data_IF_433850604133
#
_entry.id   IF_433850604133
#
_cell.length_a   1.000
_cell.length_b   1.000
_cell.length_c   1.000
_cell.angle_alpha   90.00
_cell.angle_beta   90.00
_cell.angle_gamma   90.00
#
_symmetry.space_group_name_H-M   'P 1'
#
loop_
_entity.id
_entity.type
_entity.pdbx_description
1 polymer ?
#
# COMPACT_ATOMS: atom_id res chain seq x y z
N UNK A 1 0.41 8.41 -1.82
CA UNK A 1 0.09 7.44 -0.63
C UNK A 1 -0.82 6.00 -0.47
N UNK A 2 -0.63 5.13 -0.13
CA UNK A 2 -1.44 4.25 -1.07
C UNK A 2 -2.75 4.05 0.10
N UNK A 3 -3.13 3.95 1.28
CA UNK A 3 -4.21 3.57 2.28
C UNK A 3 -4.91 2.74 1.82
N UNK A 4 -4.39 1.47 1.63
CA UNK A 4 -4.85 0.26 1.68
C UNK A 4 -4.86 -0.92 2.72
N UNK A 5 -4.11 -0.18 4.16
CA UNK A 5 -4.28 -1.15 5.29
C UNK A 5 -5.26 0.02 6.01
N UNK A 6 -7.12 -0.62 6.01
CA UNK A 6 -7.69 -0.02 6.43
C UNK A 6 -9.14 -1.24 7.09
N UNK A 7 -9.97 -0.64 7.96
CA UNK A 7 -11.03 -1.01 7.95
C UNK A 7 -12.03 -0.62 7.22
N UNK A 8 -13.12 -1.09 7.48
CA UNK A 8 -14.47 -0.74 6.58
C UNK A 8 -15.42 -0.37 7.91
N UNK A 9 -16.20 0.64 7.92
CA UNK A 9 -16.74 1.22 8.87
C UNK A 9 -18.18 -0.08 9.37
N UNK A 10 -18.40 -0.84 8.45
CA UNK A 10 -19.63 -1.50 9.00
C UNK A 10 -19.23 -3.02 9.49
N UNK A 11 -17.62 -3.01 9.58
CA UNK A 11 -16.51 -4.59 10.33
C UNK A 11 -16.56 -4.14 11.65
N UNK A 12 -16.72 -2.35 11.92
CA UNK A 12 -16.24 -1.85 13.39
C UNK A 12 -17.09 -1.94 14.16
N UNK A 13 -17.15 -2.10 15.45
CA UNK A 13 -18.49 -1.24 16.85
C UNK A 13 -17.91 0.14 16.43
N UNK A 14 -19.24 0.64 16.99
CA UNK A 14 -19.25 1.82 17.08
C UNK A 14 -17.42 2.78 18.06
N UNK A 15 -17.29 2.16 19.48
CA UNK A 15 -16.25 2.25 20.21
C UNK A 15 -15.05 2.29 19.05
N UNK A 16 -14.73 1.01 18.79
CA UNK A 16 -13.91 0.67 17.59
C UNK A 16 -13.51 1.77 16.66
N UNK A 17 -14.77 1.59 15.85
CA UNK A 17 -14.50 3.12 14.82
C UNK A 17 -14.27 4.55 15.37
N UNK A 18 -14.44 4.82 16.26
CA UNK A 18 -14.17 6.17 16.94
C UNK A 18 -13.07 6.19 17.83
N UNK A 19 -12.25 5.17 18.16
CA UNK A 19 -10.89 4.67 18.64
C UNK A 19 -9.97 4.70 17.41
N UNK A 20 -10.16 4.19 16.24
CA UNK A 20 -9.44 4.65 15.15
C UNK A 20 -9.70 5.98 14.45
N UNK A 21 -10.80 6.74 14.69
CA UNK A 21 -11.12 7.81 14.22
C UNK A 21 -9.98 8.93 15.29
N UNK A 22 -9.70 8.39 16.44
CA UNK A 22 -9.21 9.04 17.03
C UNK A 22 -7.31 8.97 16.77
N UNK A 23 -7.09 7.93 16.32
CA UNK A 23 -5.44 7.78 16.16
C UNK A 23 -5.24 8.85 14.69
N UNK A 24 -6.12 8.43 13.86
CA UNK A 24 -6.03 9.06 11.97
C UNK A 24 -6.30 10.73 12.56
N UNK A 25 -6.85 11.20 13.33
CA UNK A 25 -6.80 12.87 14.09
C UNK A 25 -5.65 12.97 14.66
N UNK A 26 -5.32 12.34 15.52
CA UNK A 26 -4.03 12.15 15.99
C UNK A 26 -2.87 12.47 15.12
N UNK A 27 -3.26 11.40 14.30
CA UNK A 27 -1.81 11.85 13.38
C UNK A 27 -1.93 12.72 12.19
N UNK A 28 -3.29 13.33 11.75
CA UNK A 28 -3.14 14.75 11.15
C UNK A 28 -3.41 15.57 11.85
N UNK A 29 -3.46 16.17 13.23
CA UNK A 29 -2.87 17.39 14.25
C UNK A 29 -1.60 17.17 14.03
N UNK A 30 -0.47 15.95 14.60
CA UNK A 30 1.14 16.33 14.54
C UNK A 30 1.24 16.28 13.31
N UNK A 31 0.86 16.38 11.83
CA UNK A 31 1.10 16.69 10.98
C UNK A 31 1.33 18.14 10.63
N UNK A 32 0.45 18.58 10.99
CA UNK A 32 -0.18 19.85 11.03
C UNK A 32 0.69 21.03 12.25
N UNK A 33 1.16 19.88 13.31
CA UNK A 33 2.01 21.19 14.40
C UNK A 33 3.46 20.59 14.24
N UNK A 34 3.43 19.60 13.54
CA UNK A 34 5.17 19.52 12.75
C UNK A 34 5.52 20.43 11.59
N UNK A 35 3.90 20.54 10.01
CA UNK A 35 4.29 21.00 9.03
C UNK A 35 3.47 22.10 8.72
N UNK A 36 2.69 22.48 9.95
CA UNK A 36 1.91 23.32 8.88
C UNK A 36 0.35 22.72 8.39
N UNK A 37 -0.81 23.35 8.05
CA UNK A 37 -1.92 22.99 7.49
C UNK A 37 -1.80 21.90 6.32
N UNK A 38 -0.95 22.11 5.50
CA UNK A 38 -0.99 21.60 4.01
C UNK A 38 -0.22 20.56 4.27
N UNK A 39 0.56 19.94 4.66
CA UNK A 39 1.37 18.36 4.75
C UNK A 39 0.00 17.61 5.30
N UNK A 40 -1.10 17.90 5.91
CA UNK A 40 -2.42 16.89 6.29
C UNK A 40 -3.06 16.33 4.87
N UNK A 41 -2.27 16.80 3.76
CA UNK A 41 -2.98 15.79 2.58
C UNK A 41 -1.75 14.66 2.41
N UNK A 42 -1.27 14.69 3.36
CA UNK A 42 0.08 13.52 3.31
C UNK A 42 -0.72 12.52 3.94
N UNK A 43 -1.63 12.39 4.84
CA UNK A 43 -2.03 11.61 5.89
C UNK A 43 -2.50 10.64 5.11
N UNK A 44 -2.34 9.16 5.52
CA UNK A 44 -2.65 7.54 4.94
C UNK A 44 -3.10 7.12 5.70
N UNK A 45 -3.67 5.87 5.71
CA UNK A 45 -4.60 4.77 6.28
C UNK A 45 -3.49 4.11 6.88
N UNK A 46 -1.82 3.74 6.17
CA UNK A 46 -1.37 3.11 6.32
C UNK A 46 -0.46 3.54 7.99
N UNK A 47 -0.09 4.52 7.28
CA UNK A 47 0.77 5.21 8.77
C UNK A 47 -0.58 5.49 9.79
N UNK A 48 -1.80 5.67 9.94
CA UNK A 48 -2.52 5.47 11.21
C UNK A 48 -2.53 4.13 11.68
N UNK A 49 -2.28 2.82 11.05
CA UNK A 49 -2.28 1.82 11.45
C UNK A 49 -0.76 1.48 12.02
N UNK A 50 0.00 2.42 11.49
CA UNK A 50 1.05 2.07 12.31
C UNK A 50 1.47 2.74 13.32
N UNK A 51 0.48 3.85 13.53
CA UNK A 51 0.79 4.72 15.22
C UNK A 51 -0.24 3.59 15.68
N UNK A 52 -1.35 3.09 15.30
CA UNK A 52 -2.32 2.67 16.09
C UNK A 52 -1.58 1.05 16.54
N UNK A 53 -0.96 0.17 16.17
CA UNK A 53 0.33 -0.91 16.28
C UNK A 53 1.01 -0.24 17.42
N UNK A 54 1.60 1.00 17.45
CA UNK A 54 2.99 1.56 18.19
C UNK A 54 1.82 2.10 19.62
N UNK A 55 1.17 2.37 19.43
CA UNK A 55 -0.22 2.98 20.47
C UNK A 55 -0.44 1.34 21.69
N UNK A 56 -0.69 0.72 20.96
CA UNK A 56 -1.27 -0.52 20.97
C UNK A 56 -0.04 -1.36 21.96
N UNK A 57 1.00 -1.47 21.51
CA UNK A 57 2.29 -1.54 21.99
C UNK A 57 3.00 -1.04 23.34
N UNK A 58 2.85 0.02 23.58
CA UNK A 58 2.76 1.57 24.36
C UNK A 58 1.99 1.22 26.23
N UNK A 59 2.68 0.99 27.03
CA UNK A 59 2.19 1.14 28.00
C UNK A 59 2.42 2.89 28.35
N UNK A 60 1.13 3.20 28.91
CA UNK A 60 0.81 4.33 29.23
C UNK A 60 0.52 4.82 30.63
N UNK A 61 1.38 6.19 30.78
CA UNK A 61 1.13 6.11 32.62
C UNK A 61 -0.32 6.33 32.87
N UNK A 62 -0.66 5.69 33.88
CA UNK A 62 -2.24 5.65 34.53
C UNK A 62 -3.37 7.26 34.62
N UNK A 63 -2.71 8.55 34.46
CA UNK A 63 -3.21 9.57 34.25
C UNK A 63 -4.01 9.66 33.07
N UNK A 64 -4.81 8.50 32.21
CA UNK A 64 -5.06 8.13 31.16
C UNK A 64 -6.20 9.32 30.39
N UNK A 65 -7.09 9.67 30.70
CA UNK A 65 -7.37 10.73 30.28
C UNK A 65 -7.37 12.03 29.64
N UNK A 66 -5.97 12.96 30.50
CA UNK A 66 -5.85 13.74 30.29
C UNK A 66 -4.43 13.70 28.91
N UNK A 67 -4.23 12.33 28.15
CA UNK A 67 -3.57 12.91 26.93
C UNK A 67 -4.36 12.43 26.28
N UNK A 68 -5.56 12.08 26.02
CA UNK A 68 -6.92 12.72 24.68
C UNK A 68 -7.52 14.07 25.28
N UNK A 69 -7.10 15.11 24.37
CA UNK A 69 -7.70 16.11 24.29
C UNK A 69 -8.95 16.61 23.29
N UNK A 70 -10.02 16.88 23.55
CA UNK A 70 -11.05 16.93 22.70
C UNK A 70 -10.50 18.00 21.02
N UNK A 71 -10.34 18.10 20.34
CA UNK A 71 -10.09 18.81 18.84
C UNK A 71 -11.12 18.87 18.18
N UNK A 72 -11.34 19.91 17.39
CA UNK A 72 -11.92 20.27 16.30
C UNK A 72 -11.24 19.49 15.50
N UNK A 73 -11.71 18.69 14.15
CA UNK A 73 -11.56 18.17 12.78
C UNK A 73 -12.20 19.14 12.08
N UNK A 74 -11.26 19.77 11.26
CA UNK A 74 -12.15 20.21 9.71
C UNK A 74 -12.29 19.17 9.06
N UNK A 75 -11.73 18.20 8.49
CA UNK A 75 -12.34 17.43 7.72
C UNK A 75 -13.61 16.40 8.13
N UNK A 76 -13.63 16.50 9.74
CA UNK A 76 -15.40 15.65 10.24
C UNK A 76 -16.20 17.51 10.41
N UNK A 77 -16.06 18.09 10.22
CA UNK A 77 -17.18 19.26 9.92
C UNK A 77 -17.23 20.11 11.75
N UNK A 78 -16.13 20.11 11.84
CA UNK A 78 -16.19 20.67 12.99
C UNK A 78 -16.37 19.71 14.63
N UNK A 79 -16.50 18.32 14.31
CA UNK A 79 -17.23 17.33 15.40
C UNK A 79 -15.42 17.54 16.38
N UNK A 80 -15.70 17.56 17.50
CA UNK A 80 -14.53 16.76 18.48
C UNK A 80 -14.43 15.26 18.53
N UNK A 81 -12.97 15.51 18.24
CA UNK A 81 -12.36 13.68 18.85
C UNK A 81 -11.63 14.03 19.32
N UNK A 82 -11.35 13.09 20.42
CA UNK A 82 -10.01 12.86 20.83
C UNK A 82 -8.91 12.89 20.55
N UNK A 83 -7.69 13.87 20.70
CA UNK A 83 -6.80 13.33 19.82
C UNK A 83 -5.49 13.65 21.03
N UNK A 84 -4.63 12.65 20.76
CA UNK A 84 -3.21 12.45 21.39
C UNK A 84 -2.45 13.47 20.82
N UNK A 85 -1.37 14.39 21.57
CA UNK A 85 -0.37 14.98 20.88
C UNK A 85 1.05 15.00 21.55
N UNK A 86 2.08 15.15 21.19
CA UNK A 86 3.34 15.15 21.42
C UNK A 86 4.08 13.51 21.70
N UNK A 87 3.33 12.50 21.08
CA UNK A 87 3.46 11.62 21.39
C UNK A 87 5.17 10.96 20.00
N UNK A 88 6.05 10.74 20.39
CA UNK A 88 7.29 10.13 19.89
C UNK A 88 7.37 9.33 18.59
N UNK A 89 6.08 8.65 18.67
CA UNK A 89 5.80 7.72 17.60
C UNK A 89 4.76 8.25 16.85
N UNK A 90 3.57 9.79 16.89
CA UNK A 90 2.59 10.57 16.11
C UNK A 90 4.25 11.29 15.39
N UNK A 91 4.90 11.89 16.25
CA UNK A 91 6.14 13.02 15.49
C UNK A 91 6.88 12.30 14.18
N UNK A 92 7.39 10.65 14.65
CA UNK A 92 7.84 9.65 13.51
C UNK A 92 7.09 9.63 12.70
N UNK A 93 5.77 9.08 13.05
CA UNK A 93 4.87 8.66 11.41
C UNK A 93 4.40 10.07 10.39
N UNK A 94 4.32 11.24 11.47
CA UNK A 94 3.91 12.67 10.56
C UNK A 94 5.30 12.42 9.83
N UNK A 95 6.36 12.22 10.16
CA UNK A 95 7.82 12.94 9.12
C UNK A 95 7.96 11.82 8.16
N UNK A 96 7.12 10.33 8.57
CA UNK A 96 7.48 9.44 7.66
C UNK A 96 6.46 9.54 6.24
N UNK A 97 4.93 10.12 6.85
CA UNK A 97 4.29 10.52 5.66
C UNK A 97 4.94 11.49 4.87
N UNK A 98 5.57 12.87 5.18
CA UNK A 98 5.92 13.72 4.69
C UNK A 98 7.09 12.78 3.83
N UNK A 99 8.35 12.05 4.30
CA UNK A 99 9.20 11.16 3.46
C UNK A 99 8.68 10.54 2.59
N UNK A 100 7.86 9.53 2.69
CA UNK A 100 6.77 8.69 1.55
C UNK A 100 6.29 9.46 0.68
N UNK A 101 5.95 10.69 1.20
CA UNK A 101 5.04 11.93 -0.33
C UNK A 101 6.52 12.30 -1.08
N UNK A 102 7.56 12.50 -0.52
CA UNK A 102 8.87 12.87 -1.07
C UNK A 102 8.91 12.21 -2.33
N UNK A 103 8.99 11.02 -2.19
CA UNK A 103 9.55 9.73 -3.24
C UNK A 103 8.34 9.62 -4.27
N UNK A 104 7.23 9.64 -3.59
CA UNK A 104 5.96 9.59 -4.54
C UNK A 104 6.19 10.69 -5.72
N UNK A 105 6.62 11.99 -5.11
CA UNK A 105 6.71 13.20 -6.13
C UNK A 105 7.64 12.56 -6.54
N UNK A 106 8.72 11.88 -6.43
CA UNK A 106 10.44 11.73 -7.31
C UNK A 106 9.76 10.82 -8.53
N UNK A 107 8.77 9.93 -8.08
CA UNK A 107 8.95 8.77 -9.34
C UNK A 107 8.07 9.51 -9.76
N UNK A 108 6.26 10.32 -9.97
CA UNK A 108 5.66 10.88 -10.67
C UNK A 108 6.46 12.12 -11.48
N UNK A 109 7.61 12.53 -11.22
CA UNK A 109 8.44 13.37 -12.03
C UNK A 109 8.81 12.12 -13.28
N UNK A 110 8.75 11.25 -13.17
CA UNK A 110 9.72 10.21 -14.16
C UNK A 110 8.79 9.98 -15.25
N UNK A 111 7.36 10.53 -14.90
CA UNK A 111 5.91 10.17 -16.14
C UNK A 111 5.66 11.81 -16.67
N UNK A 112 6.13 11.38 -18.02
CA UNK A 112 6.20 13.08 -18.62
C UNK A 112 5.47 13.94 -18.49
N UNK A 113 3.63 13.26 -18.56
CA UNK A 113 2.00 13.95 -18.14
C UNK A 113 2.09 14.88 -16.97
N UNK A 114 3.07 14.97 -16.35
CA UNK A 114 2.49 15.82 -14.63
C UNK A 114 3.40 16.31 -14.31
N UNK A 115 5.00 17.00 -15.47
CA UNK A 115 6.01 17.67 -14.61
C UNK A 115 5.36 18.56 -14.32
N UNK A 116 4.89 19.60 -15.16
CA UNK A 116 4.71 20.90 -14.04
C UNK A 116 4.11 20.93 -12.72
N UNK A 117 3.10 20.09 -13.04
CA UNK A 117 2.26 20.02 -11.92
C UNK A 117 2.63 19.53 -10.20
N UNK A 118 4.37 18.60 -10.50
CA UNK A 118 4.78 18.17 -9.72
C UNK A 118 5.80 18.68 -9.43
N UNK A 119 6.40 19.79 -10.34
CA UNK A 119 7.41 20.72 -10.16
C UNK A 119 6.70 21.77 -9.22
N UNK A 120 6.00 22.21 -9.45
CA UNK A 120 5.18 23.58 -8.35
C UNK A 120 5.08 22.49 -7.20
N UNK A 121 3.94 21.33 -6.52
CA UNK A 121 4.02 21.07 -5.19
C UNK A 121 5.21 20.52 -5.05
N UNK A 122 6.59 20.14 -5.75
CA UNK A 122 7.70 20.12 -4.92
C UNK A 122 8.54 20.95 -4.68
N UNK A 123 8.32 22.14 -5.03
CA UNK A 123 8.97 23.24 -4.72
C UNK A 123 7.81 23.85 -3.30
N UNK A 124 6.50 23.79 -3.47
CA UNK A 124 6.10 24.14 -2.20
C UNK A 124 6.06 23.81 -0.94
N UNK A 125 6.50 21.93 -0.73
CA UNK A 125 6.95 21.35 0.02
C UNK A 125 8.56 21.61 -0.01
N UNK A 126 9.61 21.79 -0.30
CA UNK A 126 10.83 21.66 0.00
C UNK A 126 11.36 21.88 0.95
N UNK A 127 10.44 23.14 1.65
CA UNK A 127 11.37 23.31 3.20
C UNK A 127 10.75 21.77 4.34
N UNK A 128 9.53 21.63 3.52
CA UNK A 128 8.86 20.69 4.70
C UNK A 128 9.76 18.97 4.47
N UNK A 129 10.22 18.54 3.51
CA UNK A 129 10.78 17.57 3.38
C UNK A 129 12.13 17.66 3.30
N UNK A 130 13.22 18.85 3.41
CA UNK A 130 13.97 18.98 4.18
C UNK A 130 14.05 19.17 5.97
N UNK A 131 12.98 19.68 6.21
CA UNK A 131 12.68 19.65 7.89
C UNK A 131 12.22 17.95 8.53
N UNK A 132 11.86 17.27 7.57
CA UNK A 132 11.55 15.85 7.72
C UNK A 132 12.66 14.86 8.14
N UNK A 133 13.36 15.29 6.54
CA UNK A 133 14.88 14.38 6.73
C UNK A 133 15.79 15.29 7.79
N UNK A 134 15.90 16.03 8.57
CA UNK A 134 16.76 16.58 9.49
C UNK A 134 16.57 16.15 10.63
N UNK A 135 14.76 16.07 11.10
CA UNK A 135 14.64 15.46 12.08
C UNK A 135 14.72 13.75 12.59
N UNK A 136 14.75 13.07 11.38
CA UNK A 136 15.10 12.15 11.41
C UNK A 136 15.93 11.22 10.53
N UNK A 137 17.04 11.67 10.19
CA UNK A 137 18.72 12.02 9.67
C UNK A 137 18.57 10.28 9.26
N UNK A 138 18.92 9.16 9.71
CA UNK A 138 19.00 7.90 10.07
C UNK A 138 17.96 6.69 8.83
N UNK A 139 16.80 7.34 9.58
CA UNK A 139 15.54 6.76 8.62
C UNK A 139 15.56 7.29 7.45
N UNK A 140 15.28 8.70 7.24
CA UNK A 140 15.47 9.75 5.87
C UNK A 140 16.47 8.96 5.05
N UNK A 141 17.85 8.76 5.46
CA UNK A 141 19.11 8.31 4.49
C UNK A 141 18.30 6.76 4.27
N UNK A 142 17.96 5.69 5.07
CA UNK A 142 17.50 4.34 4.53
C UNK A 142 16.44 4.43 3.42
N UNK A 143 14.95 5.43 3.93
CA UNK A 143 14.33 5.60 3.18
C UNK A 143 14.95 5.95 1.39
N UNK A 144 15.71 6.93 1.65
CA UNK A 144 16.28 7.36 0.27
C UNK A 144 16.69 6.78 -0.89
N UNK A 145 17.61 5.83 0.01
CA UNK A 145 18.44 4.67 -0.42
C UNK A 145 17.61 4.00 -1.22
N UNK A 146 16.53 3.12 -0.20
CA UNK A 146 16.59 1.81 -0.55
C UNK A 146 14.77 2.20 -1.75
N UNK A 147 14.92 3.34 -1.90
CA UNK A 147 13.45 3.53 -2.51
C UNK A 147 14.32 4.54 -4.06
N UNK A 148 15.76 4.77 -3.73
CA UNK A 148 16.73 4.95 -5.04
C UNK A 148 16.92 3.45 -5.60
N UNK A 149 17.20 2.87 -4.70
CA UNK A 149 17.39 1.19 -5.34
C UNK A 149 16.17 0.56 -6.03
N UNK A 150 14.96 0.93 -5.28
CA UNK A 150 13.43 -0.11 -5.77
C UNK A 150 13.43 0.61 -7.27
N UNK A 151 13.26 2.26 -7.25
CA UNK A 151 13.20 2.19 -8.50
C UNK A 151 14.00 2.64 -9.48
N UNK A 152 15.46 2.31 -8.86
CA UNK A 152 16.30 1.36 -9.93
C UNK A 152 16.10 -0.12 -10.57
N UNK A 153 15.43 -0.63 -10.27
CA UNK A 153 15.09 -1.70 -10.49
C UNK A 153 13.71 -1.75 -11.32
N UNK A 154 13.06 -0.92 -10.69
CA UNK A 154 11.54 -1.11 -11.92
C UNK A 154 12.08 -0.56 -12.98
N UNK A 155 12.96 0.59 -12.95
CA UNK A 155 13.21 1.17 -14.35
C UNK A 155 14.24 0.34 -15.24
N UNK A 156 15.20 -1.09 -14.46
CA UNK A 156 15.30 -1.99 -15.37
C UNK A 156 14.86 -2.81 -16.01
N UNK A 157 13.64 -3.40 -15.03
CA UNK A 157 12.54 -4.51 -15.52
C UNK A 157 11.30 -3.74 -16.50
N UNK A 158 11.27 -2.55 -16.43
CA UNK A 158 10.86 -1.70 -17.71
C UNK A 158 11.14 -1.52 -18.94
N UNK A 159 12.92 -1.49 -19.15
CA UNK A 159 13.48 -1.63 -20.50
C UNK A 159 14.52 -2.87 -20.82
N UNK A 160 13.69 -3.93 -20.36
CA UNK A 160 14.31 -5.64 -20.64
C UNK A 160 15.30 -5.81 -20.04
N UNK A 161 16.24 -5.57 -19.40
CA UNK A 161 17.65 -6.23 -18.63
C UNK A 161 17.08 -7.55 -18.33
N UNK A 162 18.00 -8.27 -18.88
CA UNK A 162 17.94 -9.82 -18.75
C UNK A 162 18.74 -10.19 -17.32
N UNK A 163 19.52 -9.81 -16.70
CA UNK A 163 20.24 -10.13 -16.19
C UNK A 163 20.45 -9.57 -14.61
N UNK A 164 19.09 -9.08 -13.62
CA UNK A 164 18.84 -8.53 -12.87
C UNK A 164 19.38 -9.26 -11.09
N UNK A 165 19.58 -10.35 -11.11
CA UNK A 165 19.42 -10.98 -9.94
C UNK A 165 20.83 -10.72 -8.82
N UNK A 166 21.85 -10.13 -10.18
CA UNK A 166 23.02 -9.89 -9.56
C UNK A 166 22.71 -8.58 -8.53
N UNK A 167 21.60 -7.36 -9.11
CA UNK A 167 21.61 -6.03 -8.75
C UNK A 167 20.57 -6.01 -7.61
N UNK A 168 19.99 -7.06 -7.16
CA UNK A 168 19.49 -7.20 -5.56
C UNK A 168 20.73 -6.92 -4.62
N UNK A 169 20.76 -5.84 -3.68
CA UNK A 169 21.40 -5.63 -2.78
C UNK A 169 21.85 -6.86 -1.99
N UNK A 170 22.63 -7.55 -1.35
CA UNK A 170 23.10 -8.11 -0.53
C UNK A 170 22.30 -8.12 0.46
N UNK A 171 21.88 -6.85 1.00
CA UNK A 171 21.17 -6.08 2.68
C UNK A 171 19.42 -6.79 2.30
N UNK A 172 19.07 -6.52 1.03
CA UNK A 172 17.68 -6.91 0.68
C UNK A 172 17.66 -8.34 0.96
N UNK A 173 18.38 -8.91 0.28
CA UNK A 173 18.02 -10.13 0.56
C UNK A 173 18.64 -11.25 1.83
N UNK A 174 19.23 -10.47 2.78
CA UNK A 174 19.86 -10.76 4.07
C UNK A 174 18.39 -10.58 5.28
N UNK A 175 17.73 -9.17 4.53
CA UNK A 175 17.28 -8.87 5.98
C UNK A 175 15.70 -9.43 5.70
N UNK A 176 15.32 -9.74 4.39
CA UNK A 176 13.97 -10.52 4.05
C UNK A 176 14.03 -11.86 4.48
N UNK A 177 13.01 -12.05 5.75
CA UNK A 177 12.96 -13.21 6.36
C UNK A 177 12.37 -14.35 5.44
N UNK A 178 13.24 -16.01 5.44
CA UNK A 178 12.77 -16.88 4.40
C UNK A 178 10.90 -16.90 4.27
N UNK A 179 10.63 -16.91 5.17
CA UNK A 179 9.24 -16.84 4.53
C UNK A 179 8.58 -16.27 3.94
N UNK A 180 9.04 -15.04 3.90
CA UNK A 180 8.56 -14.12 2.70
C UNK A 180 9.04 -14.38 1.26
N UNK A 181 10.29 -15.04 0.92
CA UNK A 181 10.41 -15.12 -0.32
C UNK A 181 9.70 -16.80 -0.46
N UNK A 182 9.27 -17.67 0.36
CA UNK A 182 8.67 -18.57 0.20
C UNK A 182 7.26 -18.35 -0.11
N UNK A 183 6.37 -17.50 0.50
CA UNK A 183 5.19 -17.03 -0.02
C UNK A 183 4.97 -16.01 -1.25
N UNK A 184 6.34 -15.60 -1.92
CA UNK A 184 6.43 -14.90 -3.40
C UNK A 184 6.93 -15.50 -4.03
N UNK A 185 7.46 -17.12 -3.42
CA UNK A 185 8.31 -17.33 -4.47
C UNK A 185 7.14 -18.19 -5.63
N UNK A 186 5.95 -17.90 -5.83
CA UNK A 186 5.26 -18.04 -7.32
C UNK A 186 5.54 -17.16 -8.34
N UNK A 187 5.44 -15.75 -7.44
CA UNK A 187 5.99 -14.67 -8.85
C UNK A 187 7.57 -14.62 -9.33
N UNK A 188 8.53 -15.38 -8.67
CA UNK A 188 9.77 -15.72 -8.65
C UNK A 188 9.59 -16.70 -10.29
N UNK A 189 8.44 -17.50 -10.41
CA UNK A 189 8.37 -18.29 -11.77
C UNK A 189 7.46 -17.75 -12.91
N UNK A 190 7.02 -17.02 -12.40
CA UNK A 190 5.66 -15.93 -13.68
C UNK A 190 5.75 -14.69 -14.12
N UNK A 191 6.50 -13.74 -12.58
CA UNK A 191 6.96 -12.51 -12.87
C UNK A 191 8.36 -12.18 -11.88
N UNK A 192 9.41 -12.77 -12.28
CA UNK A 192 10.57 -12.31 -11.83
C UNK A 192 11.03 -10.71 -11.07
N UNK A 193 10.73 -9.73 -12.27
CA UNK A 193 10.39 -8.57 -12.16
C UNK A 193 9.50 -8.49 -10.25
N UNK A 194 7.80 -8.83 -11.08
CA UNK A 194 7.63 -8.59 -9.32
C UNK A 194 8.12 -8.93 -7.93
N UNK A 195 8.57 -10.22 -7.86
CA UNK A 195 9.32 -10.49 -6.67
C UNK A 195 9.98 -9.85 -6.28
N UNK A 196 11.59 -9.32 -7.48
CA UNK A 196 12.02 -9.07 -6.91
C UNK A 196 12.13 -7.20 -6.20
N UNK A 197 10.67 -6.59 -7.32
CA UNK A 197 10.67 -5.27 -6.87
C UNK A 197 10.02 -5.43 -5.57
N UNK A 198 8.75 -6.57 -5.37
CA UNK A 198 8.03 -6.50 -4.06
C UNK A 198 8.94 -6.79 -2.75
N UNK A 199 10.49 -7.11 -2.86
CA UNK A 199 11.05 -7.88 -1.79
C UNK A 199 12.12 -6.34 -1.63
N UNK A 200 12.37 -5.85 -3.03
CA UNK A 200 12.67 -4.18 -2.32
C UNK A 200 12.38 -3.21 -1.92
N UNK A 201 11.01 -3.08 -2.30
CA UNK A 201 10.00 -1.99 -1.53
C UNK A 201 9.57 -2.51 -0.20
N UNK A 202 9.45 -3.88 0.15
CA UNK A 202 8.90 -4.55 1.55
C UNK A 202 9.87 -4.12 2.81
N UNK A 203 11.56 -4.32 1.71
CA UNK A 203 12.71 -4.19 3.06
C UNK A 203 12.83 -2.69 3.34
N UNK A 204 11.97 -1.50 2.96
CA UNK A 204 12.16 0.07 3.23
C UNK A 204 11.02 0.01 3.60
N UNK A 205 9.81 -0.61 4.16
CA UNK A 205 8.67 -0.61 5.07
C UNK A 205 9.20 -1.55 6.10
N UNK A 206 9.80 -2.63 6.26
CA UNK A 206 10.14 -3.25 7.34
C UNK A 206 11.61 -2.34 7.84
N UNK A 207 12.55 -1.35 7.35
CA UNK A 207 13.23 -0.35 8.52
C UNK A 207 12.41 0.88 8.79
N UNK A 208 11.31 1.14 8.22
CA UNK A 208 10.43 2.27 8.96
C UNK A 208 9.78 1.30 10.42
N UNK A 209 9.12 0.13 10.15
CA UNK A 209 8.98 -0.63 11.39
C UNK A 209 9.72 -0.51 12.02
N UNK A 210 11.18 -1.01 11.89
CA UNK A 210 11.99 -1.29 12.90
C UNK A 210 12.58 -0.60 13.39
N UNK A 211 12.50 1.38 13.16
CA UNK A 211 12.87 2.12 13.64
C UNK A 211 11.42 2.86 14.60
N UNK A 212 10.53 2.53 14.94
CA UNK A 212 9.45 2.85 15.47
C UNK A 212 9.41 3.16 16.62
N UNK A 213 9.39 4.43 17.52
CA UNK A 213 10.15 4.75 18.45
C UNK A 213 8.79 4.29 19.85
N UNK A 214 8.95 3.06 19.99
CA UNK A 214 7.79 2.67 21.23
C UNK A 214 8.27 3.64 22.57
N UNK A 215 7.68 4.66 23.16
CA UNK A 215 7.91 5.20 24.26
C UNK A 215 8.29 4.07 25.33
N UNK A 216 9.49 4.54 26.09
CA UNK A 216 10.14 3.67 27.41
C UNK A 216 8.86 3.78 28.02
N UNK A 217 8.65 2.85 29.02
CA UNK A 217 7.85 3.16 30.13
C UNK A 217 8.61 3.87 30.95
N UNK A 218 7.56 4.49 31.10
CA UNK A 218 7.58 5.60 31.97
C UNK A 218 7.00 4.97 33.37
N UNK A 219 7.96 4.14 34.09
CA UNK A 219 7.72 3.41 35.08
C UNK A 219 8.88 4.19 36.46
N UNK A 220 8.66 4.63 37.62
CA UNK A 220 9.15 5.46 38.25
C UNK A 220 10.86 4.01 38.31
N UNK A 221 11.68 5.33 39.01
CA UNK A 221 13.35 4.17 38.54
C UNK A 221 13.12 3.23 39.32
N UNK A 222 12.98 1.68 39.03
CA UNK A 222 13.34 0.49 39.88
C UNK A 222 14.08 -0.36 38.89
N UNK A 223 15.15 -0.52 39.10
CA UNK A 223 16.46 -1.02 38.83
C UNK A 223 16.08 -2.12 37.56
N UNK A 224 14.59 -2.96 37.96
CA UNK A 224 14.33 -3.56 36.94
C UNK A 224 13.41 -2.96 35.58
N UNK A 225 13.46 -2.29 35.69
CA UNK A 225 12.37 -1.36 33.92
C UNK A 225 13.70 -0.98 33.13
N UNK A 226 14.67 -0.52 33.28
CA UNK A 226 15.74 -0.46 32.32
C UNK A 226 16.33 -1.73 31.39
N UNK A 227 16.07 -2.61 32.17
CA UNK A 227 16.29 -4.22 31.12
C UNK A 227 15.38 -4.61 30.86
N UNK A 228 13.92 -4.20 31.01
CA UNK A 228 12.72 -4.30 30.63
C UNK A 228 12.45 -3.49 29.13
N UNK A 229 12.49 -2.07 29.20
CA UNK A 229 13.00 -1.64 27.90
C UNK A 229 13.87 -1.82 27.07
N UNK A 230 15.39 -2.23 26.96
CA UNK A 230 16.07 -2.61 26.75
C UNK A 230 15.96 -3.97 26.05
N UNK A 231 15.44 -4.77 26.71
CA UNK A 231 15.02 -5.94 26.04
C UNK A 231 14.01 -5.93 25.24
N UNK A 232 12.74 -5.44 25.29
CA UNK A 232 11.73 -5.28 24.98
C UNK A 232 12.18 -4.72 23.54
N UNK A 233 12.94 -3.47 23.41
CA UNK A 233 13.22 -3.02 21.98
C UNK A 233 13.97 -3.75 21.32
N UNK A 234 14.98 -4.88 21.83
CA UNK A 234 16.03 -5.31 20.87
C UNK A 234 15.13 -6.65 20.60
N UNK A 235 13.66 -7.07 21.12
CA UNK A 235 12.87 -8.08 20.76
C UNK A 235 12.05 -7.31 19.74
N UNK A 236 11.28 -6.75 20.34
CA UNK A 236 10.37 -5.57 19.19
C UNK A 236 10.55 -5.41 17.87
N UNK A 237 11.82 -4.59 17.54
CA UNK A 237 12.01 -4.14 16.75
C UNK A 237 12.38 -4.76 15.56
N UNK A 238 13.21 -6.10 15.55
CA UNK A 238 12.77 -7.56 14.79
C UNK A 238 11.77 -7.78 14.37
N UNK A 239 10.56 -8.15 15.35
CA UNK A 239 8.79 -8.04 14.88
C UNK A 239 8.72 -7.16 13.91
N UNK A 240 8.44 -5.88 14.65
CA UNK A 240 8.18 -4.70 13.84
C UNK A 240 8.68 -4.76 12.40
N UNK A 241 9.87 -4.83 12.17
CA UNK A 241 10.72 -5.36 10.87
C UNK A 241 9.88 -6.22 10.04
N UNK A 242 9.67 -7.49 10.91
CA UNK A 242 8.93 -8.41 9.83
C UNK A 242 7.35 -8.12 9.49
N UNK A 243 7.03 -7.35 10.44
CA UNK A 243 5.09 -6.91 9.88
C UNK A 243 5.69 -5.95 9.26
N UNK A 244 6.62 -4.84 9.43
CA UNK A 244 6.60 -4.13 8.19
C UNK A 244 6.76 -4.70 6.75
N UNK A 245 7.98 -5.38 6.65
CA UNK A 245 8.32 -6.89 5.28
C UNK A 245 6.91 -6.93 4.57
N UNK A 246 6.02 -7.82 5.63
CA UNK A 246 4.84 -8.25 5.30
C UNK A 246 3.92 -7.36 4.23
N UNK A 247 3.58 -6.18 5.54
CA UNK A 247 2.68 -5.32 4.91
C UNK A 247 3.21 -4.48 3.83
N UNK A 248 4.53 -4.11 3.52
CA UNK A 248 5.20 -3.59 2.51
C UNK A 248 4.72 -4.47 1.03
N UNK A 249 5.57 -5.95 1.56
CA UNK A 249 4.34 -6.64 -0.03
C UNK A 249 3.08 -6.78 -0.19
N UNK A 250 2.60 -6.37 1.02
CA UNK A 250 1.12 -6.51 0.82
C UNK A 250 0.16 -5.28 -0.31
N UNK A 251 0.70 -4.16 0.52
CA UNK A 251 0.80 -3.09 0.04
C UNK A 251 1.46 -2.67 -1.74
N UNK A 252 2.43 -3.33 -1.91
CA UNK A 252 3.08 -3.07 -3.39
C UNK A 252 2.42 -4.11 -4.20
N UNK A 253 1.83 -5.28 -3.83
CA UNK A 253 1.30 -5.94 -4.85
C UNK A 253 -0.29 -5.45 -4.79
N UNK A 254 -1.33 -5.45 -4.00
CA UNK A 254 -2.09 -4.44 -3.75
C UNK A 254 -2.59 -3.60 -4.80
N UNK A 255 -1.33 -2.29 -4.78
CA UNK A 255 -1.47 -1.17 -5.41
C UNK A 255 -1.24 -2.06 -6.60
N UNK A 256 -0.32 -2.46 -7.48
CA UNK A 256 0.00 -2.98 -9.02
C UNK A 256 -1.42 -3.75 -8.96
N UNK A 257 -1.95 -4.68 -8.06
CA UNK A 257 -3.63 -4.99 -8.61
C UNK A 257 -4.51 -4.09 -8.95
N UNK A 258 -4.94 -3.05 -7.74
CA UNK A 258 -5.89 -2.13 -8.22
C UNK A 258 -5.93 -1.29 -9.04
N UNK A 259 -4.33 -1.30 -9.66
CA UNK A 259 -4.41 0.14 -10.72
C UNK A 259 -4.00 -0.91 -12.27
N UNK A 260 -3.98 -2.72 -12.19
CA UNK A 260 -3.80 -3.08 -13.44
C UNK A 260 -4.47 -3.10 -14.66
N UNK A 261 -5.98 -2.53 -14.68
CA UNK A 261 -6.94 -2.63 -15.67
C UNK A 261 -6.77 -1.43 -15.84
N UNK A 262 -6.39 -0.36 -15.05
CA UNK A 262 -6.30 1.77 -15.59
C UNK A 262 -5.25 1.34 -15.95
N UNK A 263 -4.07 0.99 -15.75
CA UNK A 263 -3.04 1.04 -16.66
C UNK A 263 -2.46 -0.04 -17.74
N UNK A 264 -2.96 -0.73 -17.91
CA UNK A 264 -3.23 -1.47 -19.19
C UNK A 264 -3.94 -0.59 -20.47
N UNK A 265 -5.02 0.17 -19.86
CA UNK A 265 -6.30 1.30 -20.56
C UNK A 265 -5.18 2.28 -21.14
N UNK A 266 -4.52 2.69 -20.44
CA UNK A 266 -4.14 4.31 -20.41
C UNK A 266 -2.27 4.04 -20.93
N UNK A 267 -2.06 2.65 -20.97
CA UNK A 267 -0.43 2.20 -21.35
C UNK A 267 0.20 2.68 -20.44
N UNK A 268 -0.02 2.80 -18.71
CA UNK A 268 1.00 2.70 -18.58
C UNK A 268 1.88 1.71 -17.60
N UNK A 269 2.89 1.77 -17.04
CA UNK A 269 3.93 0.71 -16.32
C UNK A 269 3.30 -0.31 -15.42
N UNK A 270 3.16 -1.09 -15.34
CA UNK A 270 2.62 -2.03 -14.16
C UNK A 270 3.28 -3.63 -13.68
N UNK A 271 3.87 -3.67 -12.93
CA UNK A 271 4.43 -4.79 -12.71
C UNK A 271 4.36 -5.98 -12.96
N UNK A 272 2.68 -6.40 -12.93
CA UNK A 272 2.09 -7.06 -13.12
C UNK A 272 2.22 -8.15 -14.28
N UNK A 273 2.43 -6.51 -15.33
CA UNK A 273 1.99 -6.81 -17.03
C UNK A 273 3.48 -6.88 -17.49
N UNK A 274 4.72 -6.87 -16.58
CA UNK A 274 6.01 -7.98 -17.17
C UNK A 274 6.31 -9.35 -17.19
N UNK A 275 5.13 -9.73 -16.68
CA UNK A 275 5.07 -11.32 -16.90
C UNK A 275 4.88 -11.56 -18.40
N UNK A 276 5.11 -13.12 -18.48
CA UNK A 276 4.70 -13.53 -20.01
C UNK A 276 3.30 -13.59 -20.03
N UNK A 277 2.10 -13.64 -19.09
CA UNK A 277 0.99 -13.95 -19.48
C UNK A 277 0.50 -12.33 -19.40
N UNK A 278 1.14 -11.25 -18.79
CA UNK A 278 0.63 -9.53 -18.59
C UNK A 278 1.42 -9.06 -20.20
N UNK A 279 2.23 -9.57 -20.78
CA UNK A 279 2.77 -9.09 -22.06
C UNK A 279 1.90 -9.87 -23.06
N UNK A 280 1.04 -10.76 -22.80
CA UNK A 280 0.37 -11.41 -24.28
C UNK A 280 -1.28 -10.80 -23.80
N UNK A 281 -1.68 -10.54 -22.64
CA UNK A 281 -2.73 -9.36 -21.90
C UNK A 281 -2.64 -7.95 -22.97
N UNK A 282 -1.01 -7.30 -22.36
CA UNK A 282 -1.34 -6.15 -23.43
C UNK A 282 -0.73 -6.12 -24.85
N UNK A 283 -0.32 -7.36 -25.33
CA UNK A 283 -0.63 -7.25 -26.72
C UNK A 283 -1.64 -7.81 -27.34
N UNK A 284 -2.71 -8.57 -26.41
CA UNK A 284 -3.95 -8.67 -27.10
C UNK A 284 -4.93 -7.25 -27.01
N UNK A 285 -4.65 -6.45 -25.80
CA UNK A 285 -5.32 -5.07 -25.38
C UNK A 285 -5.24 -4.00 -26.64
N UNK A 286 -3.84 -4.29 -27.10
CA UNK A 286 -3.15 -2.99 -28.20
C UNK A 286 -3.59 -3.73 -29.50
N UNK A 287 -3.65 -4.71 -30.09
CA UNK A 287 -3.95 -4.93 -31.32
C UNK A 287 -6.18 -4.68 -31.11
N UNK A 288 -6.58 -5.10 -30.34
CA UNK A 288 -7.76 -4.52 -30.15
C UNK A 288 -8.13 -3.26 -29.89
N UNK A 289 -7.38 -2.32 -29.82
CA UNK A 289 -7.16 -0.53 -29.78
C UNK A 289 -7.14 -0.30 -31.10
N UNK A 290 -5.98 -0.90 -31.71
CA UNK A 290 -5.77 -0.89 -32.78
C UNK A 290 -6.77 -1.19 -34.29
N UNK A 291 -7.66 -2.15 -34.20
CA UNK A 291 -8.81 -2.22 -34.13
C UNK A 291 -10.05 -1.50 -34.12
N UNK A 292 -10.00 -1.06 -33.14
CA UNK A 292 -11.45 0.09 -32.91
C UNK A 292 -10.89 1.06 -33.52
N UNK A 293 -9.96 1.67 -33.84
CA UNK A 293 -9.13 3.08 -34.30
C UNK A 293 -9.28 2.92 -35.66
N UNK A 294 -9.58 1.64 -36.59
CA UNK A 294 -9.57 1.36 -38.10
C UNK A 294 -11.28 1.71 -38.29
N UNK A 295 -12.34 1.03 -37.46
CA UNK A 295 -13.52 1.27 -37.63
C UNK A 295 -14.08 2.76 -37.33
N UNK A 296 -14.83 3.19 -38.76
CA UNK A 296 -15.54 4.43 -38.58
C UNK A 296 -15.72 5.00 -37.94
N UNK A 297 -16.60 6.18 -37.59
CA UNK A 297 -16.81 7.11 -36.39
C UNK A 297 -18.35 6.61 -36.29
N UNK A 298 -18.92 6.62 -36.58
CA UNK A 298 -20.31 6.24 -36.79
C UNK A 298 -20.48 4.54 -35.90
N UNK A 299 -19.38 3.48 -36.08
CA UNK A 299 -19.96 2.20 -35.78
C UNK A 299 -19.24 2.08 -34.41
N UNK A 300 -18.26 3.53 -33.69
CA UNK A 300 -17.73 3.66 -32.43
C UNK A 300 -18.91 3.86 -31.66
N UNK A 301 -19.70 4.78 -32.17
CA UNK A 301 -20.86 5.60 -31.14
C UNK A 301 -21.72 4.46 -31.11
N UNK A 302 -22.11 3.52 -31.53
CA UNK A 302 -23.09 2.22 -31.50
C UNK A 302 -22.97 0.83 -30.85
N UNK A 303 -21.52 1.06 -30.16
CA UNK A 303 -20.67 0.10 -29.41
C UNK A 303 -20.77 0.69 -28.37
N UNK A 304 -21.14 1.61 -27.72
CA UNK A 304 -21.80 2.29 -25.83
C UNK A 304 -23.04 1.91 -26.00
N UNK A 305 -23.47 1.26 -25.74
CA UNK A 305 -25.00 1.42 -24.53
C UNK A 305 -24.94 1.70 -23.31
N UNK A 306 -25.70 2.85 -23.47
CA UNK A 306 -25.58 3.28 -21.83
C UNK A 306 -26.62 2.92 -21.55
N UNK A 307 -26.31 1.81 -20.27
CA UNK A 307 -27.85 1.55 -19.83
C UNK A 307 -28.63 0.34 -20.25
N UNK A 308 -28.27 -0.74 -20.43
CA UNK A 308 -28.48 -1.74 -19.91
C UNK A 308 -27.96 -3.06 -19.66
N UNK A 309 -28.72 -2.90 -18.13
CA UNK A 309 -28.89 -4.44 -17.28
C UNK A 309 -28.46 -5.30 -17.62
N UNK A 310 -27.17 -5.84 -17.79
CA UNK A 310 -26.93 -7.15 -17.95
C UNK A 310 -27.47 -8.20 -17.80
N UNK A 311 -28.46 -8.66 -18.11
CA UNK A 311 -29.30 -9.60 -18.02
C UNK A 311 -28.24 -10.66 -18.25
N UNK A 312 -27.51 -11.99 -17.12
CA UNK A 312 -26.40 -12.95 -17.37
C UNK A 312 -27.65 -14.02 -18.24
N UNK A 313 -26.84 -14.34 -19.20
CA UNK A 313 -27.09 -15.05 -19.96
C UNK A 313 -26.09 -16.62 -18.99
N UNK A 314 -27.40 -17.40 -18.64
CA UNK A 314 -26.79 -18.88 -17.68
C UNK A 314 -25.60 -19.38 -18.99
N UNK A 315 -26.01 -19.80 -19.78
CA UNK A 315 -24.92 -20.57 -20.60
C UNK A 315 -23.11 -20.34 -20.18
N UNK A 316 -22.63 -21.41 -19.47
CA UNK A 316 -21.03 -20.78 -19.17
C UNK A 316 -20.26 -21.03 -20.18
N UNK A 317 -19.67 -19.95 -21.09
CA UNK A 317 -18.85 -20.10 -22.07
C UNK A 317 -17.83 -20.48 -21.56
N UNK A 318 -17.09 -21.21 -22.17
CA UNK A 318 -15.58 -21.45 -22.07
C UNK A 318 -15.01 -20.16 -21.82
N UNK A 319 -14.30 -19.60 -21.15
CA UNK A 319 -13.85 -18.22 -20.96
C UNK A 319 -12.16 -18.61 -22.26
N UNK A 320 -12.15 -17.63 -23.10
CA UNK A 320 -10.76 -17.72 -23.74
C UNK A 320 -9.77 -17.50 -23.71
N UNK A 321 -8.91 -18.09 -24.68
CA UNK A 321 -7.34 -17.83 -23.93
C UNK A 321 -6.74 -16.55 -22.72
N UNK A 322 -7.27 -15.49 -23.40
CA UNK A 322 -6.70 -13.74 -22.36
C UNK A 322 -7.32 -14.00 -21.29
N UNK A 323 -8.44 -14.71 -21.32
CA UNK A 323 -9.21 -14.51 -19.87
C UNK A 323 -8.38 -15.60 -19.26
N UNK A 324 -8.48 -16.59 -19.50
CA UNK A 324 -7.83 -17.51 -18.47
C UNK A 324 -6.26 -17.53 -18.07
N UNK A 325 -5.49 -16.30 -18.77
CA UNK A 325 -4.31 -15.86 -18.39
C UNK A 325 -4.61 -15.15 -17.61
N UNK A 326 -5.78 -13.72 -17.47
CA UNK A 326 -5.81 -13.02 -16.69
C UNK A 326 -6.09 -13.33 -15.18
N UNK A 327 -7.16 -14.61 -15.45
CA UNK A 327 -7.64 -15.02 -13.60
C UNK A 327 -6.89 -16.12 -13.40
N UNK A 328 -5.83 -16.64 -14.02
CA UNK A 328 -4.58 -16.98 -13.49
C UNK A 328 -3.51 -16.52 -13.10
N UNK A 329 -3.35 -14.84 -13.61
CA UNK A 329 -2.33 -13.65 -13.25
C UNK A 329 -3.25 -13.47 -11.43
N UNK A 330 -4.36 -12.64 -11.24
CA UNK A 330 -4.93 -12.53 -10.52
C UNK A 330 -5.47 -13.57 -9.77
N UNK A 331 -6.02 -14.66 -9.55
CA UNK A 331 -5.52 -16.43 -9.11
C UNK A 331 -4.11 -16.08 -7.68
N UNK A 332 -2.81 -16.12 -8.72
CA UNK A 332 -1.66 -15.88 -8.27
C UNK A 332 -1.13 -14.85 -6.98
N UNK A 333 -1.56 -13.67 -7.36
CA UNK A 333 -1.58 -12.25 -6.76
C UNK A 333 -2.53 -12.26 -5.51
N UNK A 334 -3.46 -12.91 -5.93
CA UNK A 334 -4.64 -13.39 -4.62
C UNK A 334 -4.50 -14.13 -3.41
N UNK A 335 -3.68 -15.80 -4.31
CA UNK A 335 -3.20 -16.43 -3.24
C UNK A 335 -2.20 -16.06 -2.44
N UNK A 336 -1.20 -15.12 -3.11
CA UNK A 336 0.27 -14.71 -2.12
C UNK A 336 0.05 -13.58 -1.64
N UNK A 337 -1.18 -12.90 -1.89
CA UNK A 337 -1.94 -11.79 -0.69
C UNK A 337 -2.46 -12.15 0.48
N UNK A 338 -3.28 -13.52 0.27
CA UNK A 338 -3.94 -13.91 1.30
C UNK A 338 -2.78 -14.69 2.29
N UNK A 339 -1.91 -15.45 1.85
CA UNK A 339 -0.26 -15.96 2.17
C UNK A 339 -0.12 -15.01 3.23
N UNK A 340 0.63 -13.79 2.56
CA UNK A 340 1.16 -12.24 3.20
C UNK A 340 0.09 -12.46 4.40
N UNK A 341 -1.30 -12.10 4.67
CA UNK A 341 -2.03 -11.75 5.20
C UNK A 341 -2.09 -12.73 6.56
N UNK A 342 -1.48 -14.14 6.25
CA UNK A 342 -1.63 -15.09 7.13
C UNK A 342 -0.91 -14.87 8.26
N UNK A 343 0.54 -14.46 7.67
CA UNK A 343 1.92 -14.08 8.07
C UNK A 343 1.96 -13.06 9.11
N UNK A 344 1.06 -11.98 8.29
CA UNK A 344 0.66 -11.03 9.26
C UNK A 344 0.21 -11.34 10.73
N UNK A 345 -0.71 -11.81 10.50
CA UNK A 345 -2.08 -12.44 11.76
C UNK A 345 -0.80 -13.14 12.24
N UNK A 346 -0.12 -14.35 12.45
CA UNK A 346 0.64 -15.40 13.00
C UNK A 346 1.45 -14.21 13.72
N UNK A 347 2.27 -13.20 13.20
CA UNK A 347 3.00 -12.26 13.25
C UNK A 347 2.83 -11.10 14.57
N UNK A 348 1.15 -10.95 14.64
CA UNK A 348 1.25 -10.11 15.30
C UNK A 348 0.44 -10.90 16.71
N UNK A 349 -0.12 -11.82 16.40
CA UNK A 349 0.00 -13.19 17.87
C UNK A 349 1.13 -13.21 18.91
N UNK A 350 1.99 -12.37 18.31
CA UNK A 350 3.83 -12.77 19.28
C UNK A 350 3.74 -11.57 19.95
N UNK A 351 2.80 -10.44 20.09
CA UNK A 351 3.10 -9.16 20.30
C UNK A 351 2.50 -8.54 21.08
N UNK A 352 3.40 -8.27 22.78
CA UNK A 352 2.91 -7.98 23.99
C UNK A 352 1.91 -6.72 24.16
N UNK A 353 0.60 -7.28 23.68
CA UNK A 353 -0.36 -6.50 23.11
C UNK A 353 -0.89 -5.55 24.81
N UNK A 354 -0.81 -4.38 24.98
CA UNK A 354 -1.30 -3.17 25.97
C UNK A 354 -2.86 -3.37 25.62
N UNK A 355 -3.57 -2.68 24.58
CA UNK A 355 -4.86 -2.49 24.14
C UNK A 355 -4.97 -2.68 22.59
N UNK A 356 -6.08 -2.61 22.49
CA UNK A 356 -6.48 -2.13 20.39
C UNK A 356 -6.14 -3.43 20.55
N UNK A 357 -6.06 -4.44 20.98
CA UNK A 357 -5.59 -6.00 19.66
C UNK A 357 -6.50 -6.69 18.90
N UNK A 358 -7.64 -6.28 19.35
CA UNK A 358 -8.95 -6.47 18.77
C UNK A 358 -9.19 -5.39 17.66
N UNK A 359 -9.12 -4.97 17.50
CA UNK A 359 -8.71 -3.50 16.81
C UNK A 359 -7.98 -3.67 15.02
N UNK A 360 -6.32 -4.19 15.66
CA UNK A 360 -5.41 -4.09 14.86
C UNK A 360 -6.04 -5.99 14.32
N UNK A 361 -6.28 -6.85 14.73
CA UNK A 361 -6.90 -7.98 14.35
C UNK A 361 -8.03 -7.76 13.07
N UNK A 362 -9.52 -7.40 13.17
CA UNK A 362 -10.14 -6.86 12.57
C UNK A 362 -9.16 -6.21 11.55
N UNK A 363 -8.34 -4.97 11.39
CA UNK A 363 -7.88 -4.58 10.31
C UNK A 363 -7.65 -5.79 9.46
N UNK A 364 -6.46 -6.54 10.13
CA UNK A 364 -5.77 -7.67 9.54
C UNK A 364 -6.77 -8.62 8.87
N UNK A 365 -7.44 -9.18 9.90
CA UNK A 365 -8.48 -10.45 9.58
C UNK A 365 -9.84 -10.41 8.72
N UNK A 366 -10.16 -8.94 8.15
CA UNK A 366 -11.49 -8.40 8.00
C UNK A 366 -10.72 -7.21 6.39
N UNK A 367 -10.16 -6.11 7.30
CA UNK A 367 -9.98 -5.57 6.31
C UNK A 367 -9.25 -5.58 5.42
N UNK A 368 -7.86 -6.02 5.10
CA UNK A 368 -7.47 -6.19 4.18
C UNK A 368 -8.13 -7.56 2.96
N UNK A 369 -8.37 -8.48 3.40
CA UNK A 369 -9.39 -8.94 2.75
C UNK A 369 -10.54 -8.44 1.68
N UNK A 370 -11.33 -7.56 2.54
CA UNK A 370 -12.41 -6.62 1.98
C UNK A 370 -11.58 -5.77 1.26
N UNK A 371 -10.27 -5.23 1.12
CA UNK A 371 -9.68 -4.28 0.40
C UNK A 371 -9.56 -5.20 -1.02
N UNK A 372 -8.53 -6.51 -0.86
CA UNK A 372 -8.64 -7.65 -1.74
C UNK A 372 -9.67 -7.75 -2.65
N UNK A 373 -10.85 -8.03 -2.05
CA UNK A 373 -11.93 -8.32 -2.72
C UNK A 373 -12.60 -7.15 -3.92
N UNK A 374 -12.90 -6.02 -3.20
CA UNK A 374 -12.77 -4.87 -3.91
C UNK A 374 -12.08 -4.59 -4.69
N UNK A 375 -10.96 -4.73 -4.64
CA UNK A 375 -9.70 -4.60 -6.30
C UNK A 375 -10.16 -5.88 -7.07
N UNK A 376 -10.47 -7.15 -6.64
CA UNK A 376 -11.03 -8.40 -7.68
C UNK A 376 -11.85 -7.84 -7.85
N UNK A 377 -13.06 -7.21 -7.65
CA UNK A 377 -14.33 -6.71 -8.19
C UNK A 377 -14.04 -6.07 -9.08
N UNK A 378 -13.11 -5.00 -8.46
CA UNK A 378 -12.55 -3.68 -9.92
C UNK A 378 -11.99 -4.23 -10.92
N UNK A 379 -10.82 -5.07 -10.61
CA UNK A 379 -10.35 -5.94 -12.22
C UNK A 379 -11.44 -6.53 -12.79
N UNK A 380 -12.36 -7.65 -12.34
CA UNK A 380 -13.32 -8.29 -12.98
C UNK A 380 -13.90 -7.78 -13.90
N UNK A 381 -14.47 -6.24 -13.09
CA UNK A 381 -15.92 -5.84 -13.74
C UNK A 381 -15.34 -4.72 -14.86
N UNK A 382 -14.25 -4.61 -14.66
CA UNK A 382 -13.91 -3.52 -15.82
C UNK A 382 -12.94 -4.27 -16.78
N UNK A 383 -12.34 -5.83 -16.75
CA UNK A 383 -12.38 -6.67 -18.13
C UNK A 383 -13.31 -7.31 -18.54
N UNK A 384 -14.56 -6.97 -18.14
CA UNK A 384 -15.60 -7.40 -18.75
C UNK A 384 -16.00 -6.74 -19.68
N UNK A 385 -16.30 -5.15 -19.36
CA UNK A 385 -16.23 -4.66 -19.95
C UNK A 385 -15.50 -4.52 -21.43
N UNK A 386 -13.90 -4.37 -21.13
CA UNK A 386 -12.88 -4.41 -22.28
C UNK A 386 -13.49 -5.53 -23.11
N UNK A 387 -13.85 -6.04 -22.90
CA UNK A 387 -14.30 -7.45 -23.54
C UNK A 387 -15.59 -7.49 -24.46
N UNK A 388 -16.62 -6.47 -23.45
CA UNK A 388 -17.70 -6.12 -24.43
C UNK A 388 -17.90 -5.21 -25.64
N UNK A 389 -16.64 -4.77 -25.33
CA UNK A 389 -16.22 -3.68 -26.50
C UNK A 389 -15.46 -4.45 -27.36
N UNK A 390 -15.64 -5.66 -27.94
CA UNK A 390 -14.42 -6.69 -28.40
C UNK A 390 -15.31 -7.95 -29.26
N UNK A 391 -16.62 -8.36 -29.10
CA UNK A 391 -17.11 -9.30 -29.65
C UNK A 391 -16.98 -8.66 -31.06
N UNK A 392 -16.81 -10.09 -32.11
CA UNK A 392 -16.60 -9.74 -33.59
C UNK A 392 -17.66 -9.59 -33.85
N UNK A 393 -17.81 -8.91 -34.92
CA UNK A 393 -18.90 -8.07 -36.01
C UNK A 393 -19.56 -10.12 -36.54
N UNK A 394 -19.32 -11.12 -36.34
CA UNK A 394 -19.85 -11.92 -37.01
C UNK A 394 -21.01 -12.35 -37.29
N UNK A 395 -21.68 -11.43 -35.95
CA UNK A 395 -23.74 -12.15 -36.60
C UNK A 395 -24.39 -10.76 -36.41
N UNK A 396 -24.33 -10.15 -37.69
CA UNK A 396 -25.00 -9.30 -38.34
C UNK A 396 -25.62 -10.36 -39.61
N UNK A 397 -26.92 -10.44 -39.58
CA UNK A 397 -27.16 -10.82 -40.64
C UNK A 397 -27.89 -10.11 -41.53
N UNK A 398 -27.58 -11.10 -42.75
CA UNK A 398 -27.32 -10.12 -43.88
C UNK A 398 -28.65 -9.34 -44.74
#
# INVERSE_FOLDING_TARGET
MYGYIRFYKAQLSAPDYERYKSVYCSLCHALADNFGQLPRFMLSYDLTFMVLLAEALTVFPQAGDALWQPERCLEHFGKKTAVAHHWSFLDYAANISVLLAEQKLLDDQTDKEHLLRTFGVKRLFQGTFRQAANNYPEIAAEIKAGMLNFNRLESLYRHNYKNIESLLPAGVQAACAEQIKQVLAPLLSCCPAAYNCTLAFAAVIGKIFRCLPLLPLQVPPTDRVELTTAVKKQLLSPCLEVIGIYLGAWIYLIDALDDLSDDLRHQQYNILLLSEKGNLIRQNYERKLLRLQQLPLLQRRQKHPAGKTLYRDKNQKELTEPQKQIADLLHTAQTILHNLQALLDQSLILLPWQRDAALIAAIIQEGLPTTLLRCNFKQRYQFDLLQLASAPSSDLPS
#
